data_IF_752973130133
#
_entry.id   IF_752973130133
#
_cell.length_a   1.000
_cell.length_b   1.000
_cell.length_c   1.000
_cell.angle_alpha   90.00
_cell.angle_beta   90.00
_cell.angle_gamma   90.00
#
_symmetry.space_group_name_H-M   'P 1'
#
loop_
_entity.id
_entity.type
_entity.pdbx_description
1 polymer ?
#
# COMPACT_ATOMS: atom_id res chain seq x y z
N UNK A 1 -16.67 -2.06 -20.86
CA UNK A 1 -15.43 -2.10 -20.70
C UNK A 1 -15.26 -2.16 -19.36
N UNK A 2 -13.67 -2.87 -19.06
CA UNK A 2 -13.60 -2.74 -17.65
C UNK A 2 -12.77 -1.40 -17.26
N UNK A 3 -13.13 -1.12 -15.99
CA UNK A 3 -13.17 0.24 -15.23
C UNK A 3 -11.69 -0.22 -14.83
N UNK A 4 -10.54 1.37 -15.08
CA UNK A 4 -9.56 1.27 -15.21
C UNK A 4 -8.83 1.48 -13.25
N UNK A 5 -8.13 0.35 -12.97
CA UNK A 5 -8.45 0.94 -11.47
C UNK A 5 -7.47 1.59 -11.20
N UNK A 6 -7.52 2.43 -10.01
CA UNK A 6 -6.75 3.62 -9.69
C UNK A 6 -5.87 2.97 -8.37
N UNK A 7 -4.72 2.95 -8.59
CA UNK A 7 -3.51 2.64 -7.64
C UNK A 7 -2.89 3.72 -7.28
N UNK A 8 -2.55 3.46 -5.59
CA UNK A 8 -1.99 4.54 -5.08
C UNK A 8 -0.88 3.53 -4.84
N UNK A 9 0.54 3.97 -5.02
CA UNK A 9 2.18 3.58 -4.78
C UNK A 9 2.54 3.88 -3.42
N UNK A 10 2.72 3.60 -1.88
CA UNK A 10 3.78 4.24 -1.32
C UNK A 10 5.40 4.09 -2.15
N UNK A 11 5.51 5.26 -2.64
CA UNK A 11 7.12 5.34 -2.85
C UNK A 11 7.68 5.45 -2.48
N UNK A 12 7.91 5.41 -1.29
CA UNK A 12 8.72 5.77 -0.13
C UNK A 12 9.33 4.70 0.63
N UNK A 13 8.51 4.15 0.84
CA UNK A 13 8.34 2.33 1.43
C UNK A 13 9.18 1.28 0.90
N UNK A 14 10.12 0.59 2.04
CA UNK A 14 11.04 -0.55 1.95
C UNK A 14 12.10 0.05 1.25
N UNK A 15 13.33 -1.06 1.42
CA UNK A 15 14.64 -1.02 1.66
C UNK A 15 15.38 -0.14 0.25
N UNK A 16 14.64 -0.40 -0.50
CA UNK A 16 15.52 -0.11 -1.58
C UNK A 16 14.24 1.55 -2.47
N UNK A 17 13.18 1.55 -1.56
CA UNK A 17 12.25 2.93 -2.41
C UNK A 17 13.58 3.76 -2.69
N UNK A 18 13.73 5.00 -3.22
CA UNK A 18 12.34 4.67 -4.63
C UNK A 18 12.50 3.82 -5.54
N UNK A 19 13.76 4.19 -5.84
CA UNK A 19 14.30 3.63 -7.52
C UNK A 19 13.42 2.21 -7.68
N UNK A 20 13.43 0.60 -7.05
CA UNK A 20 12.82 -0.11 -7.33
C UNK A 20 11.55 -0.30 -7.45
N UNK A 21 10.42 0.94 -6.73
CA UNK A 21 9.36 0.64 -6.87
C UNK A 21 8.80 1.84 -7.83
N UNK A 22 10.04 2.91 -8.06
CA UNK A 22 9.32 3.34 -9.09
C UNK A 22 9.60 2.38 -10.71
N UNK A 23 10.85 1.81 -10.83
CA UNK A 23 10.72 0.66 -11.73
C UNK A 23 9.52 0.05 -12.19
N UNK A 24 9.13 -0.90 -11.04
CA UNK A 24 8.47 -1.71 -10.69
C UNK A 24 6.59 -1.31 -11.19
N UNK A 25 6.50 -0.07 -10.60
CA UNK A 25 5.16 1.12 -11.34
C UNK A 25 5.59 1.07 -12.67
N UNK A 26 6.42 1.50 -13.42
CA UNK A 26 6.43 1.74 -14.79
C UNK A 26 6.56 0.62 -15.91
N UNK A 27 6.95 -0.82 -14.91
CA UNK A 27 6.72 -1.63 -15.61
C UNK A 27 5.38 -2.32 -15.67
N UNK A 28 4.25 -2.31 -14.31
CA UNK A 28 2.79 -2.15 -14.07
C UNK A 28 2.31 -1.74 -15.28
N UNK A 29 2.69 -0.09 -15.35
CA UNK A 29 1.76 1.07 -16.01
C UNK A 29 1.70 0.84 -17.97
N UNK A 30 3.01 -0.13 -18.19
CA UNK A 30 2.92 -0.86 -19.07
C UNK A 30 2.59 -2.00 -19.83
N UNK A 31 2.61 -2.88 -18.87
CA UNK A 31 1.94 -4.03 -18.95
C UNK A 31 0.44 -4.59 -18.50
N UNK A 32 -0.39 -3.53 -17.82
CA UNK A 32 -1.36 -3.73 -17.16
C UNK A 32 -2.41 -2.55 -17.61
N UNK A 33 -1.51 -1.46 -18.24
CA UNK A 33 -2.31 -0.33 -18.26
C UNK A 33 -3.08 0.71 -17.24
N UNK A 34 -2.74 0.34 -16.01
CA UNK A 34 -3.69 0.40 -14.66
C UNK A 34 -3.01 2.32 -14.56
N UNK A 35 -3.92 2.91 -13.83
CA UNK A 35 -3.92 4.09 -13.50
C UNK A 35 -2.66 4.61 -12.32
N UNK A 36 -1.59 4.88 -12.02
CA UNK A 36 -0.62 4.65 -10.77
C UNK A 36 -0.45 5.91 -10.32
N UNK A 37 -0.68 6.28 -9.18
CA UNK A 37 -0.70 7.52 -8.52
C UNK A 37 0.75 7.06 -7.24
N UNK A 38 1.81 7.17 -7.32
CA UNK A 38 3.35 7.34 -7.05
C UNK A 38 3.22 8.54 -5.51
N UNK A 39 2.97 7.81 -4.52
CA UNK A 39 2.82 9.09 -3.35
C UNK A 39 4.51 9.18 -2.66
N UNK A 40 4.56 10.17 -2.36
CA UNK A 40 6.05 10.80 -1.69
C UNK A 40 6.89 11.52 -2.15
N UNK A 41 8.11 12.01 -1.93
CA UNK A 41 8.76 13.16 -2.08
C UNK A 41 8.65 13.82 -3.95
N UNK A 42 7.92 14.00 -4.09
CA UNK A 42 7.76 14.81 -5.83
C UNK A 42 9.23 14.86 -7.04
N UNK A 43 10.11 15.79 -6.16
CA UNK A 43 11.21 16.04 -6.55
C UNK A 43 12.22 14.56 -7.43
N UNK A 44 12.11 13.65 -5.33
CA UNK A 44 13.00 12.41 -5.86
C UNK A 44 12.40 11.79 -6.84
N UNK A 45 11.20 11.51 -6.58
CA UNK A 45 10.02 10.35 -7.84
C UNK A 45 10.08 11.04 -9.30
N UNK A 46 10.31 12.31 -9.40
CA UNK A 46 10.54 12.75 -10.79
C UNK A 46 12.08 12.54 -11.26
N UNK A 47 12.43 12.88 -10.45
CA UNK A 47 14.02 12.66 -11.02
C UNK A 47 14.54 10.86 -11.15
N UNK A 48 13.75 9.68 -10.75
CA UNK A 48 13.83 8.29 -11.03
C UNK A 48 12.64 8.27 -12.11
N UNK A 49 11.61 8.34 -12.35
CA UNK A 49 10.63 8.82 -13.50
C UNK A 49 11.74 9.17 -14.91
N UNK A 50 12.17 9.97 -14.89
CA UNK A 50 13.46 10.65 -15.69
C UNK A 50 14.23 9.77 -16.26
N UNK A 51 15.12 9.87 -15.03
CA UNK A 51 16.11 8.69 -15.34
C UNK A 51 15.89 7.16 -16.14
N UNK A 52 14.19 6.51 -15.24
CA UNK A 52 14.19 5.53 -16.72
C UNK A 52 13.25 5.61 -17.78
N UNK A 53 13.33 7.09 -18.49
CA UNK A 53 13.00 7.61 -19.17
C UNK A 53 11.41 7.71 -19.54
N UNK A 54 10.75 7.33 -18.76
CA UNK A 54 9.16 7.41 -18.44
C UNK A 54 8.74 8.81 -18.72
N UNK A 55 7.57 8.69 -20.04
CA UNK A 55 7.33 9.46 -21.19
C UNK A 55 5.63 8.91 -21.01
N UNK A 56 5.02 8.42 -20.23
CA UNK A 56 3.58 7.93 -20.35
C UNK A 56 2.67 8.88 -19.50
N UNK A 57 1.30 8.66 -19.57
CA UNK A 57 0.29 9.58 -18.83
C UNK A 57 -0.18 8.74 -17.62
N UNK A 58 -0.08 7.45 -17.53
CA UNK A 58 -0.43 6.95 -16.63
C UNK A 58 0.02 6.79 -15.23
N UNK A 59 0.82 7.58 -15.12
CA UNK A 59 1.80 7.58 -13.88
C UNK A 59 1.53 9.16 -13.28
N UNK A 60 0.89 9.35 -12.30
CA UNK A 60 0.99 10.62 -12.00
C UNK A 60 1.32 10.64 -10.16
N UNK A 61 1.61 11.58 -9.66
CA UNK A 61 2.83 11.79 -8.18
C UNK A 61 1.57 12.80 -7.64
N UNK A 62 1.32 12.42 -6.51
CA UNK A 62 1.08 12.97 -5.28
C UNK A 62 1.91 13.30 -4.23
N UNK A 63 2.57 14.80 -3.80
CA UNK A 63 3.31 14.66 -3.13
C UNK A 63 3.36 14.16 -1.47
N UNK A 64 4.10 13.83 -0.86
CA UNK A 64 4.14 13.47 0.31
C UNK A 64 5.84 13.89 1.16
N UNK A 65 5.78 14.37 2.22
CA UNK A 65 7.03 15.11 2.57
C UNK A 65 8.31 13.64 3.45
N UNK A 66 6.87 13.61 4.36
CA UNK A 66 7.43 12.12 5.22
C UNK A 66 7.88 10.97 5.35
N UNK A 67 8.49 10.14 5.55
CA UNK A 67 8.43 8.82 5.14
C UNK A 67 7.96 8.13 7.09
N UNK A 68 7.57 6.86 6.66
CA UNK A 68 7.39 5.94 7.78
C UNK A 68 8.69 4.96 7.22
N UNK A 69 9.79 4.82 8.54
CA UNK A 69 10.13 3.58 8.23
C UNK A 69 10.22 2.46 8.82
N UNK A 70 11.24 1.65 8.71
CA UNK A 70 10.57 0.25 9.24
C UNK A 70 10.42 -0.05 10.83
N UNK A 71 11.57 0.82 11.70
CA UNK A 71 11.62 0.88 12.86
C UNK A 71 10.72 1.85 13.66
N UNK A 72 10.30 2.94 12.99
CA UNK A 72 9.25 3.50 13.44
C UNK A 72 8.11 2.59 13.98
N UNK A 73 7.73 2.92 15.59
CA UNK A 73 6.46 2.46 16.37
C UNK A 73 5.21 3.06 15.62
N UNK A 74 4.59 1.82 15.05
CA UNK A 74 3.69 1.77 13.77
C UNK A 74 2.16 3.02 13.94
N UNK A 75 1.68 2.89 15.39
CA UNK A 75 0.58 3.60 15.90
C UNK A 75 0.92 4.79 15.88
N UNK A 76 2.25 5.19 16.92
CA UNK A 76 3.15 6.52 16.93
C UNK A 76 3.15 7.10 15.52
N UNK A 77 3.99 6.51 14.89
CA UNK A 77 4.33 7.15 13.45
C UNK A 77 2.79 7.30 12.15
N UNK A 78 1.93 6.45 12.17
CA UNK A 78 0.59 7.13 11.76
C UNK A 78 0.22 7.97 11.98
N UNK A 79 -0.32 8.26 13.61
CA UNK A 79 -0.41 9.37 13.94
C UNK A 79 0.22 10.79 13.66
N UNK A 80 1.48 10.82 14.43
CA UNK A 80 2.44 12.17 13.80
C UNK A 80 2.54 12.54 12.66
N UNK A 81 3.15 11.62 11.65
CA UNK A 81 3.64 11.72 10.69
C UNK A 81 2.21 11.74 9.44
N UNK A 82 1.47 12.66 9.33
CA UNK A 82 0.40 12.88 8.76
C UNK A 82 0.59 13.02 7.18
N UNK A 83 1.69 13.90 6.62
CA UNK A 83 2.26 14.39 5.36
C UNK A 83 3.23 12.83 5.52
N UNK A 84 2.83 11.58 5.43
CA UNK A 84 3.94 10.45 5.22
C UNK A 84 3.04 9.46 4.25
N UNK A 85 3.63 9.19 2.86
CA UNK A 85 3.83 8.65 1.67
C UNK A 85 2.55 7.90 2.06
N UNK A 86 2.61 6.81 3.06
CA UNK A 86 1.42 5.45 3.27
C UNK A 86 0.43 6.34 3.61
N UNK A 87 0.74 7.37 4.59
CA UNK A 87 -0.23 8.09 5.29
C UNK A 87 -1.34 8.53 4.04
N UNK A 88 -0.62 9.11 3.53
CA UNK A 88 -1.44 10.22 2.32
C UNK A 88 -1.41 9.46 1.18
N UNK A 89 -1.27 7.98 0.71
CA UNK A 89 -1.53 7.19 0.09
C UNK A 89 -3.19 6.63 0.62
N UNK A 90 -3.56 6.19 2.29
CA UNK A 90 -4.50 5.62 2.72
C UNK A 90 -5.39 6.69 3.14
N UNK A 91 -5.14 8.25 2.85
CA UNK A 91 -6.28 8.49 2.83
C UNK A 91 -6.82 9.52 1.46
N UNK A 92 -6.12 8.90 0.47
CA UNK A 92 -6.54 9.06 -0.93
C UNK A 92 -7.91 7.71 -1.26
N UNK A 93 -7.25 7.09 -0.76
CA UNK A 93 -8.13 5.62 -0.46
C UNK A 93 -9.41 6.15 0.16
N UNK A 94 -9.24 6.28 1.23
CA UNK A 94 -10.69 7.22 1.98
C UNK A 94 -11.80 8.06 1.29
N UNK A 95 -10.89 8.98 0.63
CA UNK A 95 -11.58 9.98 -0.24
C UNK A 95 -12.22 9.40 -1.45
N UNK A 96 -11.78 8.09 -1.33
CA UNK A 96 -12.67 7.50 -3.27
C UNK A 96 -11.40 7.99 -4.13
N UNK A 97 -10.27 8.35 -4.09
CA UNK A 97 -9.17 9.14 -4.82
C UNK A 97 -8.70 7.60 -5.75
N UNK A 98 -8.27 6.86 -5.08
CA UNK A 98 -7.46 5.32 -4.82
C UNK A 98 -8.54 4.51 -5.03
N UNK A 99 -8.27 3.34 -5.52
CA UNK A 99 -9.13 1.74 -5.54
C UNK A 99 -8.22 1.37 -4.85
N UNK A 100 -6.99 1.07 -4.56
CA UNK A 100 -6.22 0.08 -4.39
C UNK A 100 -4.73 0.99 -4.18
N UNK A 101 -3.95 0.48 -2.73
CA UNK A 101 -3.07 0.61 -2.05
C UNK A 101 -1.71 -0.19 -2.12
N UNK A 102 -0.67 -0.17 -2.58
CA UNK A 102 0.38 -1.05 -2.43
C UNK A 102 1.64 -0.05 -1.65
N UNK A 103 2.13 -0.99 -0.49
CA UNK A 103 3.24 -0.36 0.37
C UNK A 103 4.48 -1.90 0.26
N UNK A 104 5.57 -1.20 0.63
CA UNK A 104 6.63 -2.27 0.60
C UNK A 104 7.23 -1.76 2.03
N UNK A 105 6.42 -0.87 2.78
CA UNK A 105 7.12 -0.40 4.03
C UNK A 105 6.81 -1.57 4.93
N UNK A 106 6.01 -0.49 6.09
CA UNK A 106 6.48 -0.57 7.57
C UNK A 106 5.14 -1.51 7.41
N UNK A 107 4.90 -2.89 7.48
CA UNK A 107 3.75 -3.48 7.78
C UNK A 107 2.72 -2.91 8.84
N UNK A 108 2.90 -2.86 10.16
CA UNK A 108 2.15 -2.48 11.25
C UNK A 108 1.96 -1.24 10.98
N UNK A 109 2.44 -0.14 10.49
CA UNK A 109 1.92 1.34 10.27
C UNK A 109 0.84 1.02 8.99
N UNK A 110 0.98 0.21 7.81
CA UNK A 110 -0.38 0.01 7.00
C UNK A 110 -1.72 -0.71 7.47
N UNK A 111 -1.10 -1.49 8.96
CA UNK A 111 -2.67 -2.42 9.43
C UNK A 111 -3.11 -1.35 9.99
N UNK A 112 -2.07 -0.76 10.95
CA UNK A 112 -2.72 0.66 11.63
C UNK A 112 -3.57 1.35 11.36
N UNK A 113 -2.84 2.28 9.86
CA UNK A 113 -3.34 3.26 8.94
C UNK A 113 -4.80 2.50 8.41
N UNK A 114 -4.76 1.55 7.80
CA UNK A 114 -6.00 1.00 7.15
C UNK A 114 -6.87 0.69 8.29
N UNK A 115 -6.89 0.55 9.41
CA UNK A 115 -8.09 0.64 10.45
C UNK A 115 -8.66 1.83 11.20
N UNK A 116 -7.39 2.70 11.05
CA UNK A 116 -7.83 4.26 11.57
C UNK A 116 -8.54 5.07 10.49
N UNK A 117 -8.20 5.14 9.15
CA UNK A 117 -7.84 6.36 8.33
C UNK A 117 -9.33 4.97 6.85
N UNK A 118 -9.13 4.21 6.40
CA UNK A 118 -9.68 3.37 5.69
C UNK A 118 -11.11 2.58 6.23
N UNK A 119 -11.27 2.67 7.58
CA UNK A 119 -12.14 1.40 8.37
C UNK A 119 -11.89 0.19 8.15
N UNK A 120 -13.08 -0.16 8.70
CA UNK A 120 -13.06 -1.92 8.65
C UNK A 120 -14.72 -2.32 7.73
N UNK A 121 -15.03 -2.88 7.35
CA UNK A 121 -16.23 -3.68 6.75
C UNK A 121 -16.86 -3.46 8.10
N UNK A 122 -18.14 -3.27 7.72
CA UNK A 122 -19.29 -3.26 8.83
C UNK A 122 -19.66 -4.56 9.31
N UNK A 123 -19.28 -4.79 10.39
CA UNK A 123 -19.43 -6.18 11.18
C UNK A 123 -18.40 -6.89 11.44
N UNK A 124 -17.20 -6.51 10.76
CA UNK A 124 -15.49 -7.31 10.89
C UNK A 124 -15.27 -6.10 12.02
N UNK A 125 -14.69 -7.44 13.33
CA UNK A 125 -14.50 -6.68 14.86
C UNK A 125 -13.20 -6.51 14.88
N UNK A 126 -11.88 -7.31 13.95
CA UNK A 126 -10.56 -7.12 14.05
C UNK A 126 -10.42 -7.42 12.47
N UNK A 127 -9.19 -6.43 11.84
CA UNK A 127 -8.86 -6.50 10.63
C UNK A 127 -7.78 -7.59 10.43
N UNK A 128 -7.84 -8.23 9.57
CA UNK A 128 -6.73 -9.74 9.61
C UNK A 128 -5.68 -9.23 8.62
N UNK A 129 -4.19 -10.14 8.61
CA UNK A 129 -3.48 -9.73 7.54
C UNK A 129 -3.91 -11.15 6.55
N UNK A 130 -4.14 -11.18 5.42
CA UNK A 130 -4.59 -12.18 4.45
C UNK A 130 -3.68 -12.32 3.74
N UNK A 131 -2.11 -13.15 3.28
CA UNK A 131 -1.17 -13.20 2.17
C UNK A 131 -2.19 -14.46 1.69
N UNK A 132 -1.49 -13.87 0.27
CA UNK A 132 -1.72 -15.08 -0.69
C UNK A 132 -0.69 -15.94 -1.14
N UNK A 133 -0.96 -17.24 -0.57
CA UNK A 133 -0.12 -18.18 -0.35
C UNK A 133 0.02 -19.03 -1.99
N UNK A 134 1.15 -19.14 -2.14
CA UNK A 134 1.30 -20.48 -3.59
C UNK A 134 1.33 -21.91 -2.88
N UNK A 135 0.58 -22.77 -3.93
CA UNK A 135 0.46 -24.30 -3.36
C UNK A 135 0.66 -24.53 -4.72
N UNK A 136 0.60 -26.09 -4.76
CA UNK A 136 0.81 -27.06 -5.67
C UNK A 136 0.05 -26.89 -7.06
N UNK A 137 -1.05 -26.85 -7.01
CA UNK A 137 -2.21 -26.25 -7.52
C UNK A 137 -2.73 -24.81 -7.52
N UNK A 138 -2.62 -23.77 -8.58
CA UNK A 138 -3.36 -22.66 -7.61
C UNK A 138 -2.40 -21.57 -6.36
N UNK A 139 -3.22 -21.18 -5.79
CA UNK A 139 -3.49 -20.38 -4.26
C UNK A 139 -4.09 -20.68 -3.43
N UNK A 140 -3.98 -20.56 -1.62
CA UNK A 140 -4.24 -20.60 -1.10
C UNK A 140 -4.51 -19.04 -0.32
N UNK A 141 -5.40 -18.78 0.77
CA UNK A 141 -5.55 -17.14 1.59
C UNK A 141 -5.34 -17.50 2.71
N UNK A 142 -4.15 -16.88 2.91
CA UNK A 142 -3.91 -17.57 4.91
C UNK A 142 -4.39 -16.35 6.04
N UNK A 143 -5.48 -16.76 6.32
CA UNK A 143 -6.04 -15.72 7.52
C UNK A 143 -5.53 -15.30 8.51
N UNK A 144 -5.08 -14.34 8.90
CA UNK A 144 -4.26 -13.73 9.82
C UNK A 144 -2.78 -14.23 9.99
N UNK A 145 -2.25 -13.94 9.10
CA UNK A 145 -0.49 -14.20 9.28
C UNK A 145 0.39 -13.87 10.09
N UNK A 146 -0.30 -13.10 11.33
CA UNK A 146 0.39 -12.40 12.79
C UNK A 146 -0.14 -10.72 12.77
N UNK A 147 -0.86 -10.55 12.53
CA UNK A 147 -1.67 -9.31 12.37
C UNK A 147 -2.35 -8.95 14.57
N UNK A 148 -2.74 -10.57 14.48
CA UNK A 148 -3.34 -10.66 15.99
C UNK A 148 -2.64 -11.38 16.71
N UNK A 149 -2.89 -11.18 17.93
CA UNK A 149 -2.50 -12.32 18.97
C UNK A 149 -2.78 -13.20 19.30
N UNK A 150 -4.28 -13.62 18.85
CA UNK A 150 -5.32 -14.11 19.13
C UNK A 150 -6.44 -14.25 18.35
N UNK A 151 -6.90 -15.79 17.65
CA UNK A 151 -7.79 -15.54 16.67
C UNK A 151 -8.75 -16.60 17.02
N UNK A 152 -8.73 -17.33 18.34
CA UNK A 152 -9.59 -18.64 19.12
C UNK A 152 -10.89 -18.15 18.79
N UNK A 153 -11.28 -16.77 18.89
CA UNK A 153 -12.27 -16.02 19.39
C UNK A 153 -13.14 -15.32 18.33
N UNK A 154 -12.26 -15.35 17.25
CA UNK A 154 -12.64 -14.20 15.83
C UNK A 154 -12.85 -15.20 14.89
N UNK A 155 -12.53 -16.49 14.72
CA UNK A 155 -12.52 -16.87 13.66
C UNK A 155 -12.56 -18.60 13.96
N UNK A 156 -13.99 -19.09 13.95
CA UNK A 156 -13.55 -20.70 14.32
C UNK A 156 -13.21 -21.48 13.19
N UNK A 157 -11.91 -22.02 13.54
CA UNK A 157 -11.55 -23.14 12.89
C UNK A 157 -12.68 -24.00 12.47
N UNK A 158 -12.37 -24.70 11.03
CA UNK A 158 -13.23 -25.75 10.72
C UNK A 158 -12.94 -26.86 11.45
N UNK A 159 -13.40 -27.83 12.49
CA UNK A 159 -12.96 -29.20 13.07
C UNK A 159 -13.14 -30.36 11.59
#
# INVERSE_FOLDING_TARGET
MAELVRVAVDAMGGDNAPEEIVKGCIMAANDFGEIITLVGKKDIISEHLKKAGYNGDRIKIQNAEEVISGDDEPTTAIRQKKDSSLRVGLDMLHKGQGDVMVSAGNTGALITGATLIVKRIKGVRRVALAPLMPAETGCFLLVDGGANVCLLYTSPSPR
#
